data_IF_994597897631
#
_entry.id   IF_994597897631
#
_cell.length_a   1.000
_cell.length_b   1.000
_cell.length_c   1.000
_cell.angle_alpha   90.00
_cell.angle_beta   90.00
_cell.angle_gamma   90.00
#
_symmetry.space_group_name_H-M   'P 1'
#
loop_
_entity.id
_entity.type
_entity.pdbx_description
1 polymer ?
#
# COMPACT_ATOMS: atom_id res chain seq x y z
N UNK A 1 -2.76 -1.19 -14.89
CA UNK A 1 -1.84 -0.64 -13.30
C UNK A 1 -0.69 -0.24 -14.76
N UNK A 2 -0.03 1.45 -15.20
CA UNK A 2 0.72 1.34 -15.78
C UNK A 2 1.47 2.42 -15.36
N UNK A 3 1.58 3.05 -13.83
CA UNK A 3 2.61 4.04 -13.57
C UNK A 3 1.93 4.21 -11.91
N UNK A 4 3.45 3.80 -11.18
CA UNK A 4 3.54 3.05 -10.44
C UNK A 4 4.51 4.44 -9.46
N UNK A 5 4.15 4.99 -8.23
CA UNK A 5 5.17 6.14 -7.09
C UNK A 5 5.21 5.33 -6.64
N UNK A 6 7.10 5.17 -5.87
CA UNK A 6 7.27 5.42 -4.83
C UNK A 6 7.97 6.48 -3.92
N UNK A 7 6.88 6.68 -2.68
CA UNK A 7 7.46 8.00 -2.08
C UNK A 7 8.70 6.93 -1.18
N UNK A 8 9.82 7.72 -0.42
CA UNK A 8 10.29 7.52 0.17
C UNK A 8 10.84 8.16 1.41
N UNK A 9 10.70 7.81 2.08
CA UNK A 9 11.42 8.60 3.69
C UNK A 9 12.08 8.28 4.17
N UNK A 10 12.80 6.83 4.13
CA UNK A 10 13.86 6.43 4.68
C UNK A 10 14.83 5.67 3.38
N UNK A 11 15.55 5.77 3.40
CA UNK A 11 17.06 5.53 2.63
C UNK A 11 17.01 3.91 2.18
N UNK A 12 16.82 3.21 3.49
CA UNK A 12 16.94 2.12 3.95
C UNK A 12 15.82 1.17 2.89
N UNK A 13 14.57 1.26 2.92
CA UNK A 13 13.67 1.25 2.51
C UNK A 13 13.51 1.12 0.65
N UNK A 14 14.62 2.12 0.32
CA UNK A 14 14.64 2.03 -1.41
C UNK A 14 14.61 0.69 -2.25
N UNK A 15 15.86 -0.36 -2.16
CA UNK A 15 15.76 -1.68 -2.61
C UNK A 15 14.98 -2.85 -2.56
N UNK A 16 14.14 -2.60 -1.46
CA UNK A 16 12.77 -3.28 -1.19
C UNK A 16 11.95 -2.59 -2.00
N UNK A 17 11.49 -1.72 -1.95
CA UNK A 17 10.70 -0.70 -2.63
C UNK A 17 10.57 -1.30 -4.28
N UNK A 18 11.67 -0.67 -4.82
CA UNK A 18 12.20 -1.25 -6.05
C UNK A 18 12.28 -2.55 -6.51
N UNK A 19 12.49 -3.25 -5.82
CA UNK A 19 12.48 -4.86 -6.21
C UNK A 19 10.88 -5.29 -6.06
N UNK A 20 10.37 -4.94 -5.67
CA UNK A 20 8.40 -4.96 -5.80
C UNK A 20 8.02 -4.43 -6.99
N UNK A 21 8.25 -3.07 -6.85
CA UNK A 21 8.11 -2.04 -8.07
C UNK A 21 8.43 -2.86 -9.45
N UNK A 22 9.24 -3.42 -9.71
CA UNK A 22 10.14 -3.97 -11.04
C UNK A 22 9.08 -5.31 -10.85
N UNK A 23 8.94 -6.26 -10.15
CA UNK A 23 8.06 -7.34 -10.19
C UNK A 23 7.18 -6.83 -10.75
N UNK A 24 6.29 -6.10 -10.27
CA UNK A 24 4.64 -5.48 -10.63
C UNK A 24 4.95 -5.18 -12.45
N UNK A 25 6.42 -4.21 -12.23
CA UNK A 25 6.33 -3.36 -14.06
C UNK A 25 6.41 -4.51 -14.81
N UNK A 26 7.49 -5.56 -14.72
CA UNK A 26 7.38 -6.45 -15.51
C UNK A 26 5.83 -7.42 -15.86
N UNK A 27 5.36 -7.33 -14.97
CA UNK A 27 3.71 -8.04 -14.60
C UNK A 27 3.08 -7.13 -15.65
N UNK A 28 3.18 -6.11 -15.29
CA UNK A 28 1.98 -5.12 -16.08
C UNK A 28 2.33 -3.87 -17.09
N UNK A 29 3.38 -3.94 -17.52
CA UNK A 29 4.21 -2.84 -18.15
C UNK A 29 4.08 -1.44 -17.38
N UNK A 30 4.65 -1.08 -16.33
CA UNK A 30 4.42 0.13 -15.64
C UNK A 30 5.64 0.73 -15.67
N UNK A 31 5.42 1.78 -15.29
CA UNK A 31 6.71 2.75 -15.56
C UNK A 31 6.53 2.85 -13.81
N UNK A 32 8.04 3.62 -13.00
CA UNK A 32 8.46 3.62 -11.98
C UNK A 32 8.72 5.08 -11.84
N UNK A 33 8.01 5.97 -10.97
CA UNK A 33 8.28 7.26 -10.16
C UNK A 33 9.13 6.94 -8.76
N UNK A 34 10.32 7.40 -8.34
CA UNK A 34 10.85 7.53 -7.60
C UNK A 34 10.63 9.09 -6.95
N UNK A 35 10.64 9.45 -5.43
CA UNK A 35 10.45 10.72 -4.85
C UNK A 35 10.85 10.58 -3.54
N UNK A 36 11.56 11.69 -3.03
CA UNK A 36 12.04 11.71 -1.55
C UNK A 36 11.07 12.53 -0.58
N UNK A 37 10.67 12.00 0.01
CA UNK A 37 9.51 12.42 1.37
C UNK A 37 9.84 13.05 2.46
N UNK A 38 10.02 14.52 3.61
CA UNK A 38 9.90 14.59 4.68
C UNK A 38 9.73 13.92 5.23
N UNK A 39 10.71 13.23 6.34
CA UNK A 39 10.15 12.78 7.39
C UNK A 39 9.27 13.56 8.58
N UNK A 40 7.89 12.96 8.94
CA UNK A 40 7.44 13.77 9.60
C UNK A 40 7.43 12.60 11.40
N UNK A 41 8.02 13.15 12.26
CA UNK A 41 8.39 12.64 13.35
C UNK A 41 6.58 12.92 13.76
N UNK A 42 5.97 12.04 13.54
CA UNK A 42 5.07 11.73 14.19
C UNK A 42 4.76 11.49 15.59
N UNK A 43 4.66 12.45 16.55
CA UNK A 43 5.05 12.59 18.12
C UNK A 43 3.41 11.87 18.33
N UNK A 44 3.85 10.20 18.87
CA UNK A 44 2.93 9.46 19.69
C UNK A 44 2.73 9.76 21.04
N UNK A 45 3.78 11.10 21.32
CA UNK A 45 3.56 11.74 22.49
C UNK A 45 3.88 12.92 22.49
N UNK A 46 2.02 13.71 22.95
CA UNK A 46 1.99 14.71 23.06
C UNK A 46 0.93 14.68 24.23
N UNK A 47 0.46 14.17 25.02
CA UNK A 47 -0.02 15.08 26.43
C UNK A 47 1.52 15.84 26.41
N UNK A 48 0.52 17.12 26.85
CA UNK A 48 1.20 18.09 27.30
C UNK A 48 2.22 19.36 26.24
N UNK A 49 1.20 20.15 25.42
CA UNK A 49 1.78 21.09 24.94
C UNK A 49 3.36 21.81 24.47
N UNK A 50 3.62 21.70 23.39
CA UNK A 50 4.72 22.70 22.72
C UNK A 50 4.58 22.35 21.41
N UNK A 51 4.62 22.91 20.27
CA UNK A 51 4.42 22.97 19.02
C UNK A 51 5.71 23.37 18.87
N UNK A 52 6.47 22.44 18.67
CA UNK A 52 7.99 23.51 18.06
C UNK A 52 7.47 22.93 16.23
N UNK A 53 7.83 24.23 15.89
CA UNK A 53 7.69 24.20 14.03
C UNK A 53 9.48 24.60 13.79
N UNK A 54 10.02 23.39 13.64
CA UNK A 54 11.34 23.43 13.27
C UNK A 54 11.05 23.48 11.35
N UNK A 55 11.62 24.96 11.37
CA UNK A 55 11.66 25.40 10.12
C UNK A 55 13.02 25.62 9.93
N UNK A 56 14.03 24.85 10.09
CA UNK A 56 15.48 25.11 9.37
C UNK A 56 16.00 23.87 8.75
N UNK A 57 16.46 24.28 7.78
CA UNK A 57 17.37 23.64 7.02
C UNK A 57 16.95 23.35 5.55
N UNK A 58 17.48 24.51 4.86
CA UNK A 58 17.42 24.40 3.25
C UNK A 58 18.22 23.72 2.06
N UNK A 59 19.64 23.64 2.92
CA UNK A 59 20.63 23.58 2.49
C UNK A 59 20.88 22.44 2.72
N UNK A 60 20.53 21.38 3.61
CA UNK A 60 20.82 20.10 4.38
C UNK A 60 19.61 18.85 3.41
N UNK A 61 18.61 19.89 3.23
CA UNK A 61 17.19 18.82 2.49
C UNK A 61 17.39 18.70 1.20
N UNK A 62 18.59 18.86 0.26
CA UNK A 62 18.96 18.91 -1.04
C UNK A 62 19.91 18.15 -0.69
N UNK A 63 21.04 18.33 0.05
CA UNK A 63 21.91 17.10 0.24
C UNK A 63 21.30 15.67 0.33
N UNK A 64 20.59 15.58 1.03
CA UNK A 64 19.98 14.22 1.68
C UNK A 64 18.81 13.87 0.20
N UNK A 65 17.93 14.56 -0.46
CA UNK A 65 17.42 14.45 -1.52
C UNK A 65 18.19 13.39 -2.48
N UNK A 66 19.36 14.03 -2.89
CA UNK A 66 20.47 13.45 -3.85
C UNK A 66 20.90 12.00 -3.32
N UNK A 67 20.87 12.48 -2.18
CA UNK A 67 21.53 10.51 -1.86
C UNK A 67 20.95 9.47 -1.76
N UNK A 68 19.40 10.15 -1.71
CA UNK A 68 18.34 9.08 -1.82
C UNK A 68 18.01 8.53 -3.73
N UNK A 69 17.99 10.07 -4.59
CA UNK A 69 18.28 9.61 -5.66
C UNK A 69 19.43 8.86 -6.12
N UNK A 70 20.18 8.93 -5.80
CA UNK A 70 21.71 8.23 -6.11
C UNK A 70 21.85 6.97 -5.63
N UNK A 71 21.39 6.50 -4.90
CA UNK A 71 20.55 4.91 -4.21
C UNK A 71 19.39 4.56 -4.62
N UNK A 72 18.69 5.23 -5.77
CA UNK A 72 17.24 4.85 -6.30
C UNK A 72 17.74 4.71 -7.95
N UNK A 73 19.04 5.43 -8.44
CA UNK A 73 19.14 5.27 -9.49
C UNK A 73 20.34 3.98 -9.97
N UNK A 74 21.14 3.99 -8.60
CA UNK A 74 22.13 3.13 -8.80
C UNK A 74 21.33 1.59 -8.69
N UNK A 75 20.08 1.18 -7.96
CA UNK A 75 19.55 -0.10 -7.27
C UNK A 75 19.24 -0.49 -8.88
N UNK A 76 18.21 0.93 -9.50
CA UNK A 76 17.39 0.30 -10.60
C UNK A 76 18.65 -0.40 -12.03
N UNK A 77 19.41 0.35 -11.73
CA UNK A 77 20.84 0.24 -13.07
C UNK A 77 21.73 -1.29 -12.43
N UNK A 78 21.76 -1.53 -11.41
CA UNK A 78 21.99 -2.51 -11.06
C UNK A 78 21.24 -4.13 -11.55
N UNK A 79 19.74 -3.44 -11.17
CA UNK A 79 18.84 -4.54 -11.85
C UNK A 79 18.90 -5.14 -12.93
N UNK A 80 18.67 -4.00 -13.76
CA UNK A 80 18.84 -3.38 -14.97
C UNK A 80 19.91 -4.38 -16.04
N UNK A 81 21.04 -3.99 -15.33
CA UNK A 81 22.36 -4.68 -16.11
C UNK A 81 22.21 -6.27 -16.00
N UNK A 82 21.61 -6.14 -15.12
CA UNK A 82 21.37 -7.97 -14.66
C UNK A 82 20.86 -8.49 -15.36
N UNK A 83 19.31 -7.99 -15.72
CA UNK A 83 18.47 -8.67 -16.24
C UNK A 83 17.64 -8.20 -17.54
N UNK A 84 18.00 -8.73 -18.68
CA UNK A 84 17.51 -8.27 -19.91
C UNK A 84 16.28 -7.81 -20.11
N UNK A 85 15.32 -8.67 -19.43
CA UNK A 85 13.76 -8.08 -19.20
C UNK A 85 13.67 -6.66 -18.71
N UNK A 86 14.57 -5.58 -17.96
CA UNK A 86 14.35 -4.79 -18.01
C UNK A 86 14.83 -3.29 -19.05
N UNK A 87 15.34 -4.29 -19.67
CA UNK A 87 15.91 -2.99 -20.66
C UNK A 87 14.95 -2.25 -21.33
N UNK A 88 13.26 -2.15 -21.27
CA UNK A 88 12.66 -1.58 -21.61
C UNK A 88 11.86 -0.48 -19.91
N UNK A 89 12.30 -0.57 -19.21
CA UNK A 89 11.69 -0.69 -17.98
C UNK A 89 11.76 1.37 -17.90
N UNK A 90 10.93 1.86 -17.95
CA UNK A 90 10.81 3.13 -17.77
C UNK A 90 10.85 3.68 -16.45
N UNK A 91 11.59 4.36 -15.52
CA UNK A 91 11.84 4.89 -14.82
C UNK A 91 12.50 6.50 -14.79
N UNK A 92 11.70 7.08 -13.37
CA UNK A 92 12.16 8.13 -13.30
C UNK A 92 12.03 9.00 -11.90
N UNK A 93 13.33 9.66 -11.84
CA UNK A 93 13.09 10.87 -10.18
C UNK A 93 12.60 12.45 -10.72
N UNK A 94 11.59 12.35 -9.47
CA UNK A 94 10.59 13.27 -9.55
C UNK A 94 10.82 14.62 -9.39
N UNK A 95 11.97 14.95 -8.10
CA UNK A 95 12.78 16.05 -7.49
C UNK A 95 14.37 15.80 -6.84
N UNK A 96 15.02 16.78 -6.69
CA UNK A 96 16.13 17.14 -6.30
C UNK A 96 16.25 17.54 -5.21
N UNK A 97 15.18 18.08 -4.29
CA UNK A 97 14.92 17.95 -3.18
C UNK A 97 13.95 17.20 -2.29
N UNK A 98 13.65 17.60 -1.31
CA UNK A 98 13.09 16.77 -0.32
C UNK A 98 11.31 16.99 -0.38
N UNK A 99 10.74 16.49 -0.81
CA UNK A 99 9.32 17.29 -0.91
C UNK A 99 7.96 16.53 0.52
N UNK A 100 7.00 17.65 0.53
CA UNK A 100 6.62 17.79 1.79
C UNK A 100 5.07 16.57 1.64
N UNK A 101 4.65 16.39 2.81
CA UNK A 101 3.09 16.15 2.87
C UNK A 101 2.19 16.18 1.42
N UNK A 102 1.73 17.69 1.54
CA UNK A 102 1.04 17.82 0.50
C UNK A 102 1.22 17.61 -1.11
N UNK A 103 2.87 17.98 -1.46
CA UNK A 103 3.12 17.61 -2.75
C UNK A 103 3.33 15.92 -2.85
N UNK A 104 3.31 14.95 -2.22
CA UNK A 104 2.82 13.47 -1.83
C UNK A 104 1.38 13.63 -2.13
N UNK A 105 0.41 13.90 -1.61
CA UNK A 105 -0.87 14.09 -1.76
C UNK A 105 -1.31 14.29 -3.45
N UNK A 106 -1.27 15.69 -3.34
CA UNK A 106 -1.07 15.93 -5.04
C UNK A 106 -0.86 15.21 -6.15
N UNK A 107 0.55 14.83 -5.73
CA UNK A 107 1.15 14.29 -6.81
C UNK A 107 0.48 12.79 -6.94
N UNK A 108 0.48 12.06 -5.83
CA UNK A 108 -0.78 10.39 -5.75
C UNK A 108 -1.51 10.79 -6.98
N UNK A 109 -1.98 11.74 -7.07
CA UNK A 109 -3.77 11.60 -8.03
C UNK A 109 -3.44 11.27 -9.27
N UNK A 110 -2.51 11.20 -9.59
CA UNK A 110 -2.04 11.31 -10.98
C UNK A 110 -1.52 9.92 -11.57
N UNK A 111 -1.20 8.63 -10.17
CA UNK A 111 -0.55 7.34 -10.35
C UNK A 111 -1.94 6.31 -10.18
N UNK A 112 -1.87 5.09 -10.28
CA UNK A 112 -2.57 3.96 -10.26
C UNK A 112 -2.57 3.15 -9.00
N UNK A 113 -1.21 3.08 -8.62
CA UNK A 113 -0.98 3.00 -7.29
C UNK A 113 0.58 3.79 -6.34
N UNK A 114 0.86 3.91 -5.19
CA UNK A 114 1.49 4.17 -4.98
C UNK A 114 2.03 3.06 -4.07
N UNK A 115 3.24 2.60 -3.76
CA UNK A 115 4.17 1.36 -3.16
C UNK A 115 4.96 2.58 -1.91
N UNK A 116 4.62 1.49 -0.81
CA UNK A 116 5.00 2.13 0.26
C UNK A 116 5.39 1.18 1.56
N UNK A 117 6.82 1.65 1.87
CA UNK A 117 6.91 0.05 3.01
C UNK A 117 5.72 0.49 4.01
N UNK A 118 5.29 -1.17 4.71
CA UNK A 118 4.73 -1.52 5.88
C UNK A 118 4.78 -0.05 6.85
N UNK A 119 4.07 0.04 7.77
CA UNK A 119 5.00 0.71 9.15
C UNK A 119 5.06 -0.24 9.78
N UNK A 120 6.33 0.05 10.94
CA UNK A 120 7.10 -0.63 11.96
C UNK A 120 6.82 0.07 13.13
N UNK A 121 7.18 -0.39 14.40
CA UNK A 121 6.97 0.29 15.55
C UNK A 121 8.67 0.68 15.87
N UNK A 122 9.45 -0.11 15.36
CA UNK A 122 10.88 -0.19 15.76
C UNK A 122 11.71 0.04 14.27
N UNK A 123 11.31 0.39 13.09
CA UNK A 123 12.02 0.44 12.24
C UNK A 123 11.82 1.55 11.61
N UNK A 124 12.56 2.22 10.91
CA UNK A 124 12.86 3.24 9.67
C UNK A 124 11.84 2.71 8.84
N UNK A 125 10.31 3.04 8.37
CA UNK A 125 9.29 2.50 7.99
C UNK A 125 8.84 4.11 7.81
N UNK A 126 7.78 3.89 6.71
CA UNK A 126 6.67 4.68 6.57
C UNK A 126 5.59 5.22 7.57
N UNK A 127 5.33 6.84 7.51
CA UNK A 127 4.55 7.40 8.20
C UNK A 127 3.39 6.58 7.94
N UNK A 128 2.40 7.03 9.06
CA UNK A 128 1.25 6.55 9.01
C UNK A 128 0.77 8.19 8.27
N UNK A 129 0.71 9.24 8.16
CA UNK A 129 0.39 10.27 7.41
C UNK A 129 0.76 10.46 6.26
N UNK A 130 1.63 9.37 5.74
CA UNK A 130 1.80 9.31 4.36
C UNK A 130 0.56 8.56 4.11
N UNK A 131 0.73 7.18 4.80
CA UNK A 131 -0.29 6.48 4.17
C UNK A 131 -2.17 7.05 3.86
N UNK A 132 -1.84 8.10 5.27
CA UNK A 132 -3.58 8.53 5.10
C UNK A 132 -3.46 10.00 3.40
N UNK A 133 -2.11 10.66 3.89
CA UNK A 133 -1.85 11.45 2.52
C UNK A 133 -2.90 10.98 1.47
N UNK A 134 -2.02 10.09 1.20
CA UNK A 134 -2.07 9.23 -0.22
C UNK A 134 -3.68 8.72 -0.22
N UNK A 135 -3.91 8.12 0.91
CA UNK A 135 -5.45 7.55 0.13
C UNK A 135 -6.55 8.94 0.62
N UNK A 136 -6.33 9.54 1.44
CA UNK A 136 -7.67 10.67 1.40
C UNK A 136 -7.07 12.13 0.56
N UNK A 137 -5.72 12.54 0.63
CA UNK A 137 -5.52 13.55 -0.75
C UNK A 137 -5.32 13.28 -1.46
N UNK A 138 -4.64 12.17 -2.22
CA UNK A 138 -4.54 11.81 -3.36
C UNK A 138 -5.62 10.82 -3.52
N UNK A 139 -6.83 10.07 -3.22
CA UNK A 139 -7.51 9.33 -3.11
C UNK A 139 -7.29 8.23 -4.16
N UNK A 140 -5.80 7.81 -4.36
CA UNK A 140 -5.41 6.53 -4.76
C UNK A 140 -5.25 5.12 -3.44
N UNK A 141 -5.18 4.41 -4.35
CA UNK A 141 -4.88 2.95 -3.93
C UNK A 141 -3.60 2.88 -3.55
N UNK A 142 -3.03 2.42 -1.88
CA UNK A 142 -1.77 2.12 -1.61
C UNK A 142 -1.40 0.86 -1.40
N UNK A 143 -0.38 0.54 -1.92
CA UNK A 143 0.45 -1.00 -1.80
C UNK A 143 1.02 -0.96 -0.95
N UNK A 144 1.18 -1.67 0.58
CA UNK A 144 1.76 -1.51 1.91
C UNK A 144 2.73 -2.78 1.65
N UNK A 145 4.12 -2.58 1.61
CA UNK A 145 4.91 -3.80 1.16
C UNK A 145 5.58 -4.12 2.64
N UNK A 146 5.84 -5.07 3.24
CA UNK A 146 6.29 -6.21 4.40
C UNK A 146 7.64 -5.67 3.77
N UNK A 147 8.50 -5.22 4.58
CA UNK A 147 9.82 -5.03 4.57
C UNK A 147 11.06 -6.48 4.74
N UNK A 148 12.10 -6.89 3.99
CA UNK A 148 12.88 -8.04 3.96
C UNK A 148 11.94 -9.34 3.36
N UNK A 149 11.08 -9.45 2.23
CA UNK A 149 10.60 -10.05 1.53
C UNK A 149 10.26 -9.83 0.63
N UNK A 150 11.16 -10.92 -0.43
CA UNK A 150 10.80 -10.89 -1.91
C UNK A 150 9.95 -12.00 -2.37
N UNK A 151 8.60 -10.93 -2.99
CA UNK A 151 7.48 -11.26 -3.13
C UNK A 151 6.69 -11.30 -4.97
N UNK A 152 6.47 -12.68 -4.80
CA UNK A 152 5.45 -12.29 -6.13
C UNK A 152 4.24 -11.60 -6.06
N UNK A 153 3.93 -11.09 -6.60
CA UNK A 153 2.23 -9.88 -5.51
C UNK A 153 1.06 -10.70 -6.66
N UNK A 154 0.32 -10.76 -6.16
CA UNK A 154 -1.09 -11.14 -6.73
C UNK A 154 -1.52 -12.17 -7.98
N UNK A 155 -0.66 -13.42 -6.78
CA UNK A 155 -1.71 -15.24 -7.72
C UNK A 155 -2.70 -15.40 -6.70
N UNK A 156 -2.32 -15.24 -5.22
CA UNK A 156 -3.15 -15.80 -4.27
C UNK A 156 -4.07 -14.61 -3.49
N UNK A 157 -5.07 -13.76 -3.57
CA UNK A 157 -5.47 -12.78 -3.53
C UNK A 157 -6.56 -13.57 -2.16
N UNK A 158 -6.45 -11.97 -1.23
CA UNK A 158 -7.55 -12.53 -0.52
C UNK A 158 -8.20 -10.81 -0.78
N UNK A 159 -9.58 -10.96 -0.65
CA UNK A 159 -10.33 -9.62 -0.40
C UNK A 159 -10.69 -9.51 0.97
N UNK A 160 -10.63 -8.62 1.60
CA UNK A 160 -11.68 -8.75 2.75
C UNK A 160 -12.46 -7.86 2.57
N UNK A 161 -14.11 -8.11 2.36
CA UNK A 161 -15.46 -7.73 2.40
C UNK A 161 -15.99 -8.06 3.75
N UNK A 162 -16.41 -6.38 3.69
CA UNK A 162 -17.14 -5.92 4.90
C UNK A 162 -18.82 -5.12 4.37
N UNK A 163 -19.27 -5.40 2.97
CA UNK A 163 -20.12 -4.65 2.39
C UNK A 163 -20.18 -3.21 2.44
N UNK A 164 -18.99 -3.03 2.89
CA UNK A 164 -19.29 -0.70 2.88
C UNK A 164 -18.33 -0.67 1.06
N UNK A 165 -18.70 0.78 0.99
CA UNK A 165 -18.16 1.30 -0.52
C UNK A 165 -16.58 1.57 -0.62
N UNK A 166 -15.82 1.54 0.49
CA UNK A 166 -14.60 1.44 0.47
C UNK A 166 -14.29 0.22 0.02
N UNK A 167 -14.63 -0.82 0.73
CA UNK A 167 -14.33 -2.23 0.29
C UNK A 167 -15.10 -2.80 -1.53
N UNK A 168 -16.20 -1.97 -1.77
CA UNK A 168 -16.45 -2.04 -3.21
C UNK A 168 -15.43 -1.28 -3.83
N UNK A 169 -15.17 0.31 -3.69
CA UNK A 169 -13.68 0.72 -4.51
C UNK A 169 -12.56 0.06 -4.67
N UNK A 170 -11.92 -0.92 -3.03
CA UNK A 170 -11.04 -1.98 -3.09
C UNK A 170 -10.83 -3.13 -4.63
N UNK A 171 -12.60 -3.49 -4.58
CA UNK A 171 -12.58 -3.85 -5.63
C UNK A 171 -12.29 -4.02 -6.78
N UNK A 172 -12.41 -3.42 -6.74
CA UNK A 172 -12.87 -1.97 -8.41
C UNK A 172 -11.12 -1.85 -8.60
N UNK A 173 -10.43 -0.78 -7.74
CA UNK A 173 -9.44 -0.29 -8.23
C UNK A 173 -8.62 -1.55 -8.27
N UNK A 174 -8.83 -2.79 -7.48
CA UNK A 174 -7.60 -3.73 -7.61
C UNK A 174 -7.93 -4.99 -8.82
N UNK A 175 -8.93 -4.62 -9.62
CA UNK A 175 -9.22 -5.58 -10.97
C UNK A 175 -8.02 -5.34 -12.17
N UNK A 176 -7.38 -4.73 -12.03
CA UNK A 176 -5.88 -4.94 -13.01
C UNK A 176 -5.31 -5.91 -12.54
N UNK A 177 -4.98 -6.13 -11.15
CA UNK A 177 -4.56 -7.14 -10.15
C UNK A 177 -4.98 -8.86 -10.35
N UNK A 178 -6.31 -8.25 -9.90
CA UNK A 178 -7.24 -9.84 -9.48
C UNK A 178 -7.60 -10.37 -11.11
N UNK A 179 -7.62 -9.76 -12.37
CA UNK A 179 -7.49 -10.36 -13.70
C UNK A 179 -6.02 -11.06 -14.32
N UNK A 180 -5.35 -11.09 -13.37
CA UNK A 180 -3.71 -12.05 -13.30
C UNK A 180 -3.56 -12.77 -12.33
N UNK A 181 -4.69 -13.05 -11.52
CA UNK A 181 -4.69 -13.64 -9.81
C UNK A 181 -4.69 -15.07 -10.46
N UNK A 182 -4.02 -16.19 -9.84
CA UNK A 182 -4.33 -17.47 -10.08
C UNK A 182 -5.76 -18.12 -9.15
N UNK A 183 -5.97 -17.39 -8.23
CA UNK A 183 -6.84 -17.73 -6.65
C UNK A 183 -7.75 -16.16 -6.22
N UNK A 184 -8.65 -16.21 -6.06
CA UNK A 184 -9.29 -14.60 -5.12
C UNK A 184 -10.00 -15.49 -4.20
N UNK A 185 -9.92 -14.80 -3.17
CA UNK A 185 -10.86 -14.99 -2.54
C UNK A 185 -11.77 -13.96 -1.44
N UNK A 186 -12.89 -14.04 -1.97
CA UNK A 186 -13.91 -12.89 -0.90
C UNK A 186 -14.29 -13.35 0.42
N UNK A 187 -13.20 -12.69 1.38
CA UNK A 187 -13.17 -12.76 2.54
C UNK A 187 -14.38 -12.18 3.40
N UNK A 188 -15.46 -12.57 3.82
CA UNK A 188 -15.94 -12.11 4.79
C UNK A 188 -16.31 -12.09 6.66
N UNK A 189 -16.37 -11.74 7.41
CA UNK A 189 -16.27 -11.92 9.02
C UNK A 189 -17.70 -11.34 9.38
N UNK A 190 -18.42 -12.19 9.55
CA UNK A 190 -19.82 -11.90 10.39
C UNK A 190 -19.78 -10.91 11.25
N UNK A 191 -18.94 -10.32 12.37
CA UNK A 191 -19.29 -9.62 13.23
C UNK A 191 -19.01 -8.06 13.02
N UNK A 192 -18.62 -7.72 11.53
CA UNK A 192 -18.73 -6.34 11.03
C UNK A 192 -19.10 -6.18 9.56
N UNK A 193 -20.02 -6.80 9.02
CA UNK A 193 -21.13 -6.77 8.14
C UNK A 193 -21.99 -5.74 8.17
N UNK A 194 -21.81 -4.21 7.41
CA UNK A 194 -22.87 -3.23 7.05
C UNK A 194 -23.77 -4.42 6.08
N UNK A 195 -24.77 -3.38 6.21
CA UNK A 195 -26.02 -3.98 5.44
C UNK A 195 -25.60 -3.69 3.78
N UNK A 196 -25.74 -4.55 3.20
CA UNK A 196 -24.93 -4.58 1.55
C UNK A 196 -25.03 -5.82 0.84
N UNK A 197 -24.34 -5.47 -0.13
CA UNK A 197 -23.98 -7.27 -1.07
C UNK A 197 -23.62 -8.19 -0.51
N UNK A 198 -23.31 -9.24 -0.59
CA UNK A 198 -22.98 -10.49 -0.02
C UNK A 198 -21.58 -10.61 -0.99
N UNK A 199 -20.26 -11.68 -0.10
CA UNK A 199 -19.63 -12.05 -0.70
C UNK A 199 -19.33 -13.29 -1.95
N UNK A 200 -21.09 -13.22 -2.00
CA UNK A 200 -21.50 -14.21 -3.27
C UNK A 200 -21.55 -13.65 -4.57
N UNK A 201 -22.59 -12.24 -4.08
CA UNK A 201 -22.74 -11.18 -5.43
C UNK A 201 -21.55 -10.31 -5.83
N UNK A 202 -19.95 -10.88 -5.34
CA UNK A 202 -18.88 -10.13 -5.46
C UNK A 202 -18.06 -10.74 -6.37
N UNK A 203 -18.64 -11.94 -5.89
CA UNK A 203 -18.34 -13.59 -6.90
C UNK A 203 -18.56 -13.79 -8.51
N UNK A 204 -20.21 -13.20 -8.46
CA UNK A 204 -21.10 -12.79 -9.31
C UNK A 204 -20.47 -11.91 -10.58
N UNK A 205 -20.19 -10.63 -9.75
CA UNK A 205 -19.21 -9.22 -10.05
C UNK A 205 -18.00 -9.90 -10.94
N UNK A 206 -16.86 -10.71 -10.24
CA UNK A 206 -15.83 -10.92 -10.53
C UNK A 206 -15.75 -12.05 -11.82
N UNK A 207 -17.07 -12.84 -11.86
CA UNK A 207 -17.21 -13.79 -13.25
C UNK A 207 -17.23 -12.85 -13.93
N UNK A 208 -18.30 -11.81 -14.14
CA UNK A 208 -18.79 -10.91 -15.15
C UNK A 208 -17.38 -9.77 -15.93
N UNK A 209 -16.62 -9.85 -14.96
CA UNK A 209 -14.77 -9.76 -15.71
C UNK A 209 -13.78 -10.74 -15.90
N UNK A 210 -14.47 -12.27 -15.93
CA UNK A 210 -13.84 -13.15 -15.97
C UNK A 210 -12.79 -13.93 -15.22
N UNK A 211 -12.65 -13.33 -13.64
CA UNK A 211 -11.98 -13.60 -12.98
C UNK A 211 -13.05 -14.89 -12.18
N UNK A 212 -12.34 -16.22 -11.91
CA UNK A 212 -12.26 -17.08 -10.88
C UNK A 212 -12.24 -16.69 -9.52
N UNK A 213 -13.58 -17.14 -9.01
CA UNK A 213 -13.25 -16.47 -7.27
C UNK A 213 -14.36 -17.16 -6.59
N UNK A 214 -13.97 -17.21 -5.43
CA UNK A 214 -15.04 -17.68 -4.52
C UNK A 214 -15.23 -16.90 -2.99
N UNK A 215 -16.67 -16.86 -2.82
CA UNK A 215 -16.78 -16.24 -0.85
C UNK A 215 -16.09 -17.56 -0.48
N UNK A 216 -16.10 -16.92 1.55
CA UNK A 216 -15.66 -17.33 2.46
C UNK A 216 -15.99 -16.59 3.19
N UNK A 217 -17.09 -17.29 4.40
CA UNK A 217 -17.51 -16.11 5.72
C UNK A 217 -16.96 -16.94 6.94
N UNK A 218 -16.33 -16.44 7.38
CA UNK A 218 -15.67 -16.40 8.63
C UNK A 218 -16.82 -16.56 10.34
N UNK A 219 -16.79 -16.80 11.27
CA UNK A 219 -17.36 -15.89 12.32
C UNK A 219 -16.48 -15.51 12.95
N UNK A 220 -16.59 -14.22 13.76
CA UNK A 220 -15.70 -13.10 14.18
C UNK A 220 -16.23 -13.17 15.74
N UNK A 221 -16.69 -14.03 16.49
CA UNK A 221 -16.84 -13.89 17.97
C UNK A 221 -15.88 -14.08 19.05
N UNK A 222 -14.98 -14.77 18.33
CA UNK A 222 -13.65 -15.16 19.48
C UNK A 222 -12.43 -14.38 19.57
N UNK A 223 -12.30 -13.77 18.43
CA UNK A 223 -11.11 -13.20 17.72
C UNK A 223 -11.47 -11.78 17.05
N UNK A 224 -10.40 -10.94 17.70
CA UNK A 224 -10.54 -9.59 16.37
C UNK A 224 -10.29 -9.98 14.90
N UNK A 225 -10.98 -9.13 14.29
CA UNK A 225 -11.51 -9.06 12.94
C UNK A 225 -9.76 -8.87 12.05
N UNK A 226 -9.04 -8.49 12.57
CA UNK A 226 -7.77 -8.12 11.68
C UNK A 226 -7.02 -9.60 11.89
N UNK A 227 -6.84 -10.07 12.78
CA UNK A 227 -6.51 -11.37 13.43
C UNK A 227 -6.94 -12.83 12.57
N UNK A 228 -8.44 -12.54 12.16
CA UNK A 228 -9.14 -13.38 11.48
C UNK A 228 -8.77 -13.33 9.89
N UNK A 229 -8.58 -12.09 9.74
CA UNK A 229 -8.18 -12.38 7.59
C UNK A 229 -6.66 -12.62 7.62
N UNK A 230 -6.02 -12.11 8.66
CA UNK A 230 -4.32 -12.80 8.63
C UNK A 230 -4.40 -14.01 8.64
N UNK A 231 -4.70 -14.47 9.98
CA UNK A 231 -4.96 -16.25 9.88
C UNK A 231 -4.84 -16.97 8.97
N UNK A 232 -6.51 -16.23 8.12
CA UNK A 232 -7.25 -16.63 6.82
C UNK A 232 -6.08 -16.63 5.87
N UNK A 233 -5.82 -15.31 5.36
CA UNK A 233 -4.69 -15.30 4.37
C UNK A 233 -3.60 -16.11 4.48
N UNK A 234 -3.25 -16.25 5.60
CA UNK A 234 -1.85 -17.23 5.92
C UNK A 234 -1.85 -18.72 5.77
N UNK A 235 -3.18 -18.86 6.16
CA UNK A 235 -3.29 -20.56 5.77
C UNK A 235 -3.63 -20.82 4.39
N UNK A 236 -3.79 -19.76 3.52
CA UNK A 236 -3.61 -20.03 1.69
C UNK A 236 -2.99 -19.67 1.15
N UNK A 237 -2.14 -19.07 1.91
CA UNK A 237 -0.71 -18.85 1.75
C UNK A 237 -1.02 -17.42 0.65
N UNK A 238 -2.05 -16.40 1.07
CA UNK A 238 -2.24 -15.41 0.26
C UNK A 238 -0.97 -14.94 0.30
N UNK A 239 -0.44 -14.04 -0.90
CA UNK A 239 0.32 -12.90 -1.58
C UNK A 239 -0.33 -11.38 -1.59
N UNK A 240 -1.35 -11.41 -1.62
CA UNK A 240 -1.90 -9.65 -1.18
C UNK A 240 -2.77 -10.24 -0.31
N UNK A 241 -3.89 -8.75 0.90
CA UNK A 241 -4.47 -8.56 0.91
C UNK A 241 -5.11 -7.42 0.28
N UNK A 242 -6.09 -7.79 -0.10
CA UNK A 242 -7.29 -6.65 -0.56
C UNK A 242 -8.20 -5.87 0.66
N UNK A 243 -7.98 -4.40 0.66
CA UNK A 243 -9.06 -3.79 1.61
C UNK A 243 -9.27 -2.81 1.38
N UNK A 244 -10.65 -2.51 1.90
CA UNK A 244 -11.07 -0.96 2.21
C UNK A 244 -10.59 -0.25 3.29
N UNK A 245 -10.26 0.47 3.45
CA UNK A 245 -9.56 1.50 4.70
C UNK A 245 -10.82 2.38 5.00
N UNK A 246 -10.64 3.24 6.35
CA UNK A 246 -11.55 3.60 7.01
C UNK A 246 -13.17 3.38 6.76
N UNK A 247 -14.15 2.83 7.13
CA UNK A 247 -15.18 2.69 6.89
C UNK A 247 -15.86 3.79 8.19
N UNK A 248 -15.45 3.90 8.88
CA UNK A 248 -16.33 4.47 10.52
C UNK A 248 -16.23 5.74 10.43
N UNK A 249 -15.21 7.11 9.97
CA UNK A 249 -15.00 7.98 10.51
C UNK A 249 -14.43 9.15 9.29
N UNK A 250 -15.48 10.02 8.97
CA UNK A 250 -14.86 11.50 8.38
C UNK A 250 -14.12 11.96 8.90
N UNK A 251 -13.51 11.91 10.55
CA UNK A 251 -12.75 12.49 11.41
C UNK A 251 -10.99 12.25 10.88
N UNK A 252 -10.35 13.60 10.56
CA UNK A 252 -9.33 12.99 9.85
C UNK A 252 -8.52 13.18 11.24
N UNK A 253 -8.53 12.84 12.05
CA UNK A 253 -8.47 12.54 13.39
C UNK A 253 -7.92 11.20 14.21
N UNK A 254 -8.78 10.48 13.58
CA UNK A 254 -9.13 8.77 14.51
C UNK A 254 -8.68 7.95 13.54
N UNK A 255 -7.50 7.58 13.19
CA UNK A 255 -7.01 6.14 13.50
C UNK A 255 -7.43 5.05 12.96
N UNK A 256 -7.09 4.30 11.92
CA UNK A 256 -7.08 3.57 11.24
C UNK A 256 -7.96 2.46 11.98
N UNK A 257 -9.16 1.61 11.80
CA UNK A 257 -9.99 0.82 12.50
C UNK A 257 -9.30 -0.29 12.76
N UNK A 258 -9.82 -0.81 13.55
CA UNK A 258 -9.09 -1.78 14.43
C UNK A 258 -8.20 -3.32 13.73
N UNK A 259 -9.25 -3.63 12.27
CA UNK A 259 -8.63 -4.73 11.59
C UNK A 259 -7.61 -3.61 10.22
N UNK A 260 -7.99 -2.74 10.10
CA UNK A 260 -7.00 -2.25 9.11
C UNK A 260 -5.33 -2.05 10.00
N UNK A 261 -5.59 -1.48 11.23
CA UNK A 261 -4.66 -1.21 12.02
C UNK A 261 -3.64 -2.55 12.25
N UNK A 262 -4.42 -3.26 12.82
CA UNK A 262 -3.88 -4.90 12.59
C UNK A 262 -2.92 -5.65 11.95
N UNK A 263 -3.59 -5.41 10.54
CA UNK A 263 -2.65 -5.89 9.53
C UNK A 263 -1.60 -5.27 8.86
N UNK A 264 -1.73 -4.05 9.16
CA UNK A 264 -0.85 -2.47 8.78
C UNK A 264 0.40 -3.14 10.00
N UNK A 265 0.08 -3.34 10.82
CA UNK A 265 1.08 -3.60 12.32
C UNK A 265 1.81 -5.16 12.13
N UNK A 266 1.29 -5.87 11.51
CA UNK A 266 1.29 -7.37 11.62
C UNK A 266 1.76 -8.23 10.48
N UNK A 267 1.07 -7.75 9.56
CA UNK A 267 1.45 -8.49 8.24
C UNK A 267 2.56 -8.70 7.57
N UNK A 268 2.90 -9.82 7.61
CA UNK A 268 4.03 -10.13 6.46
C UNK A 268 3.40 -10.65 4.84
N UNK A 269 2.31 -10.11 4.73
CA UNK A 269 1.79 -10.56 3.18
C UNK A 269 1.42 -8.63 2.93
N UNK A 270 1.51 -8.19 2.05
CA UNK A 270 1.16 -7.27 1.00
C UNK A 270 -0.49 -6.29 1.42
N UNK A 271 -0.69 -5.54 1.77
CA UNK A 271 -1.82 -5.19 1.69
C UNK A 271 -2.28 -4.17 0.98
N UNK A 272 -2.74 -4.04 -0.24
CA UNK A 272 -3.83 -3.18 -1.24
C UNK A 272 -4.69 -2.46 -0.48
N UNK A 273 -4.44 -1.21 0.36
CA UNK A 273 -5.28 -0.04 0.49
C UNK A 273 -6.53 0.78 0.02
N UNK A 274 -7.36 1.19 -0.20
CA UNK A 274 -8.10 1.73 -1.15
C UNK A 274 -9.46 2.32 0.20
N UNK A 275 -9.51 3.61 -0.07
CA UNK A 275 -10.91 4.72 0.55
C UNK A 275 -11.82 5.17 -0.34
#
# INVERSE_FOLDING_TARGET
>A
MRNILLPFEYIETIPHLIDCAISLSKKYNSSISGVAIQQRIDSFIAQEGSVIFDSLHHDENTGEAQKFKQKFIHHISELANSDPDLNDLKYKWLSDELQNQKYLGDLSRVYNVVIISRPYQELQSASLSSIQTILFDGGRPVMLIPINKQIDIGKEVVISWNCTTESSRAVFASLPILKKADNVTILTVEKVISDGPTGEQVVELLSSHGIKSKAVTLSGEEKKIGEIILEYSQSVNADLIVKGAYTQSRLREIIFGGATRHLMLHSEIPIYLVN
#
